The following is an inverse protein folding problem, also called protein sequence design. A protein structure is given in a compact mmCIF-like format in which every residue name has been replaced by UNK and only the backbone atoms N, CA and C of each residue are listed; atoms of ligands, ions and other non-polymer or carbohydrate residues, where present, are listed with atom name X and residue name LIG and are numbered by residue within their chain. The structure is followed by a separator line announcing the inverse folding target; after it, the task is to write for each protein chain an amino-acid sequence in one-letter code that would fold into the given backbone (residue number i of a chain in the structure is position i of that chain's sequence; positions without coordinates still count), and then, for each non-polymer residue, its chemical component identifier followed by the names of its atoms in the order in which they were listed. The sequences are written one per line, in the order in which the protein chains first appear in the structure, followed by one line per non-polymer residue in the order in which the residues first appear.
data_IF_731156738604
#
_entry.id   IF_731156738604
#
_cell.length_a   1.000
_cell.length_b   1.000
_cell.length_c   1.000
_cell.angle_alpha   90.00
_cell.angle_beta   90.00
_cell.angle_gamma   90.00
#
_symmetry.space_group_name_H-M   'P 1'
#
loop_
_entity.id
_entity.type
_entity.pdbx_description
1 polymer ?
#
# COMPACT_ATOMS: atom_id res chain seq x y z
N UNK A 1 -6.64 18.62 0.73
CA UNK A 1 -6.83 18.34 -0.44
C UNK A 1 -8.13 17.57 -0.30
N UNK A 2 -8.82 17.42 -1.58
CA UNK A 2 -9.37 17.02 -2.45
C UNK A 2 -9.48 16.39 -4.13
N UNK A 3 -9.66 15.04 -3.49
CA UNK A 3 -9.36 14.56 -5.11
C UNK A 3 -10.70 14.54 -6.05
N UNK A 4 -10.59 15.50 -6.75
CA UNK A 4 -11.97 15.29 -8.03
C UNK A 4 -11.78 14.76 -9.36
N UNK A 5 -11.81 13.78 -10.16
CA UNK A 5 -11.62 13.69 -11.15
C UNK A 5 -10.22 13.93 -11.72
N UNK A 6 -9.17 13.32 -11.10
CA UNK A 6 -8.10 13.38 -11.36
C UNK A 6 -7.03 14.48 -10.98
N UNK A 7 -7.91 15.58 -10.41
CA UNK A 7 -7.38 16.47 -10.33
C UNK A 7 -7.06 17.03 -8.95
N UNK A 8 -6.09 17.89 -8.14
CA UNK A 8 -6.23 18.36 -6.58
C UNK A 8 -7.19 19.48 -7.01
N UNK A 9 -8.19 19.54 -5.44
CA UNK A 9 -8.80 20.81 -5.36
C UNK A 9 -8.33 20.89 -3.81
N UNK A 10 -8.13 22.57 -3.61
CA UNK A 10 -8.20 23.09 -2.57
C UNK A 10 -9.10 24.30 -2.03
N UNK A 11 -9.35 24.60 -0.57
CA UNK A 11 -9.95 26.24 -0.90
C UNK A 11 -8.58 27.23 -0.55
N UNK A 12 -8.51 27.87 -1.22
CA UNK A 12 -6.99 28.71 -1.65
C UNK A 12 -7.22 29.98 -0.84
N UNK A 13 -8.26 29.99 -0.29
CA UNK A 13 -8.19 31.23 0.40
C UNK A 13 -7.97 30.94 1.97
N UNK A 14 -7.59 29.61 2.62
CA UNK A 14 -7.37 29.14 3.78
C UNK A 14 -6.06 28.35 3.56
N UNK A 15 -5.88 26.88 2.41
CA UNK A 15 -5.03 26.58 2.46
C UNK A 15 -4.27 26.56 0.78
N UNK A 16 -3.09 27.09 1.16
CA UNK A 16 -1.88 25.97 -0.27
C UNK A 16 -1.89 24.90 -0.20
N UNK A 17 -1.97 24.54 -1.63
CA UNK A 17 -1.62 22.92 -2.06
C UNK A 17 -0.58 23.05 -3.00
N UNK A 18 0.65 22.81 -2.74
CA UNK A 18 1.98 22.63 -3.32
C UNK A 18 1.72 22.19 -4.71
N UNK A 19 2.49 22.81 -5.72
CA UNK A 19 2.14 22.95 -6.93
C UNK A 19 2.31 21.81 -7.90
N UNK A 20 3.24 20.98 -7.43
CA UNK A 20 3.55 19.53 -7.88
C UNK A 20 2.80 18.76 -7.63
N UNK A 21 1.55 18.74 -6.71
CA UNK A 21 0.30 18.17 -6.64
C UNK A 21 -0.45 18.25 -7.70
N UNK A 22 -0.76 19.15 -8.53
CA UNK A 22 -1.63 19.51 -9.70
C UNK A 22 -1.03 18.68 -10.57
N UNK A 23 -2.27 17.70 -11.49
CA UNK A 23 -1.61 16.91 -12.34
C UNK A 23 -0.44 15.49 -11.74
N UNK A 24 -0.49 15.30 -10.51
CA UNK A 24 0.14 13.96 -10.04
C UNK A 24 0.03 13.03 -11.15
N UNK A 25 1.29 12.46 -11.37
CA UNK A 25 0.91 11.29 -12.13
C UNK A 25 0.82 9.82 -11.91
N UNK A 26 0.79 8.27 -12.48
CA UNK A 26 0.51 7.50 -11.73
C UNK A 26 -0.98 7.27 -11.65
N UNK A 27 -2.03 7.95 -11.68
CA UNK A 27 -3.54 7.07 -11.91
C UNK A 27 -3.77 6.03 -12.61
N UNK A 28 -3.33 6.14 -13.90
CA UNK A 28 -3.53 5.52 -15.01
C UNK A 28 -3.04 3.74 -15.10
N UNK A 29 -2.16 4.08 -14.17
CA UNK A 29 -1.19 2.33 -13.69
C UNK A 29 -2.28 1.73 -12.39
N UNK A 30 -2.88 2.47 -11.79
CA UNK A 30 -3.59 2.14 -10.30
C UNK A 30 -5.28 1.86 -10.97
N UNK A 31 -5.70 2.43 -12.23
CA UNK A 31 -6.92 2.53 -12.92
C UNK A 31 -6.69 1.16 -13.45
N UNK A 32 -5.70 0.83 -14.39
CA UNK A 32 -5.05 -0.67 -14.99
C UNK A 32 -5.66 -1.77 -14.04
N UNK A 33 -4.59 -1.51 -13.26
CA UNK A 33 -4.33 -2.57 -11.75
C UNK A 33 -6.09 -2.99 -11.59
N UNK A 34 -6.58 -2.00 -11.09
CA UNK A 34 -8.20 -2.14 -10.46
C UNK A 34 -8.83 -2.74 -11.98
N UNK A 35 -8.52 -2.30 -13.06
CA UNK A 35 -9.62 -2.88 -14.42
C UNK A 35 -9.16 -4.75 -14.47
N UNK A 36 -7.69 -5.01 -14.21
CA UNK A 36 -7.19 -6.49 -14.09
C UNK A 36 -8.09 -7.00 -12.80
N UNK A 37 -8.61 -6.03 -11.95
CA UNK A 37 -8.53 -6.88 -10.78
C UNK A 37 -9.98 -7.95 -10.54
N UNK A 38 -10.61 -7.69 -11.18
CA UNK A 38 -11.85 -8.83 -11.57
C UNK A 38 -11.61 -9.89 -12.87
N UNK A 39 -10.49 -10.25 -13.33
CA UNK A 39 -9.80 -10.61 -14.59
C UNK A 39 -10.31 -10.35 -15.47
N UNK A 40 -11.32 -9.33 -15.92
CA UNK A 40 -11.11 -8.76 -16.97
C UNK A 40 -9.87 -7.33 -17.61
N UNK A 41 -10.39 -6.83 -18.65
CA UNK A 41 -9.08 -5.74 -19.25
C UNK A 41 -9.94 -5.13 -19.70
N UNK A 42 -11.71 -4.29 -19.35
CA UNK A 42 -12.41 -3.93 -20.30
C UNK A 42 -12.60 -2.58 -20.21
N UNK A 43 -11.30 -1.98 -19.33
CA UNK A 43 -11.41 -0.72 -18.59
C UNK A 43 -12.40 -0.04 -17.37
N UNK A 44 -13.04 -1.43 -16.87
CA UNK A 44 -14.00 -1.03 -15.53
C UNK A 44 -13.56 -1.83 -14.80
N UNK A 45 -13.99 -1.47 -13.78
CA UNK A 45 -14.05 -1.71 -12.28
C UNK A 45 -15.05 -2.83 -11.84
N UNK A 46 -15.22 -4.08 -11.76
CA UNK A 46 -16.83 -4.73 -11.52
C UNK A 46 -17.30 -3.79 -12.32
N UNK A 47 -17.53 -3.93 -13.24
CA UNK A 47 -18.31 -3.59 -14.49
C UNK A 47 -18.78 -1.72 -14.39
N UNK A 48 -18.11 -0.90 -13.73
CA UNK A 48 -17.93 0.20 -13.26
C UNK A 48 -16.52 0.83 -14.00
N UNK A 49 -16.90 2.53 -14.46
CA UNK A 49 -15.87 3.11 -15.02
C UNK A 49 -15.04 3.95 -14.15
N UNK A 50 -13.92 3.93 -14.06
CA UNK A 50 -12.80 4.08 -13.16
C UNK A 50 -12.72 5.36 -12.80
N UNK A 51 -12.69 6.09 -13.80
CA UNK A 51 -12.21 7.07 -14.36
C UNK A 51 -13.58 8.34 -13.97
N UNK A 52 -14.77 7.81 -14.08
CA UNK A 52 -15.26 9.03 -13.61
C UNK A 52 -15.96 8.24 -12.55
N UNK A 53 -15.79 7.47 -11.92
CA UNK A 53 -16.67 7.20 -10.16
C UNK A 53 -15.41 7.44 -9.64
N UNK A 54 -15.08 8.08 -8.61
CA UNK A 54 -14.03 8.18 -7.37
C UNK A 54 -13.88 7.36 -6.36
N UNK A 55 -15.18 6.14 -6.35
CA UNK A 55 -14.64 5.51 -5.57
C UNK A 55 -14.18 3.44 -5.62
N UNK A 56 -13.90 3.78 -7.05
CA UNK A 56 -12.88 2.74 -7.41
C UNK A 56 -11.18 2.39 -6.25
N UNK A 57 -10.93 1.31 -6.70
CA UNK A 57 -9.45 1.16 -5.15
C UNK A 57 -8.53 1.89 -5.88
N UNK A 58 -8.49 2.23 -7.09
CA UNK A 58 -7.45 3.42 -7.81
C UNK A 58 -6.88 4.42 -7.46
N UNK A 59 -8.59 5.27 -6.85
CA UNK A 59 -8.47 6.35 -6.24
C UNK A 59 -7.66 6.39 -5.16
N UNK A 60 -7.54 5.32 -4.40
CA UNK A 60 -7.08 5.09 -2.94
C UNK A 60 -5.31 4.98 -2.49
N UNK A 61 -4.74 4.16 -3.77
CA UNK A 61 -3.87 4.21 -4.06
C UNK A 61 -2.67 5.44 -4.70
N UNK A 62 -3.94 5.97 -5.61
CA UNK A 62 -3.24 7.47 -5.86
C UNK A 62 -3.36 8.37 -4.95
N UNK A 63 -4.30 8.39 -4.25
CA UNK A 63 -4.18 9.35 -2.95
C UNK A 63 -2.93 8.88 -2.17
N UNK A 64 -2.75 7.70 -1.58
CA UNK A 64 -1.70 7.35 -1.12
C UNK A 64 0.02 8.04 -1.53
N UNK A 65 -0.18 7.59 -3.01
CA UNK A 65 1.37 8.06 -3.94
C UNK A 65 1.02 9.46 -3.28
N UNK A 66 0.29 10.58 -3.50
CA UNK A 66 0.61 11.93 -3.72
C UNK A 66 0.57 12.19 -2.13
N UNK A 67 0.16 11.16 -0.75
CA UNK A 67 0.38 11.75 0.28
C UNK A 67 1.87 11.35 0.72
N UNK A 68 2.39 10.30 0.25
CA UNK A 68 3.87 9.80 0.40
C UNK A 68 4.45 11.07 -0.03
N UNK A 69 4.20 11.46 -1.30
CA UNK A 69 5.24 12.22 -1.80
C UNK A 69 5.22 13.89 -1.25
N UNK A 70 3.97 14.27 -0.77
CA UNK A 70 4.02 15.26 -0.27
C UNK A 70 5.12 14.76 1.03
N UNK A 71 4.73 14.15 1.98
CA UNK A 71 5.50 13.88 2.98
C UNK A 71 7.10 13.74 2.92
N UNK A 72 7.44 13.13 1.68
CA UNK A 72 8.59 12.96 1.50
C UNK A 72 9.01 14.45 0.78
N UNK A 73 8.43 15.84 0.42
CA UNK A 73 9.01 16.11 -0.37
C UNK A 73 8.78 18.16 0.39
N UNK A 74 8.02 17.79 1.44
CA UNK A 74 7.80 18.69 2.58
C UNK A 74 8.68 18.55 4.09
N UNK A 75 9.18 17.15 3.76
CA UNK A 75 10.47 16.86 4.44
C UNK A 75 9.59 16.63 6.22
N UNK A 76 8.37 16.07 6.57
CA UNK A 76 7.84 15.76 7.40
C UNK A 76 8.54 14.91 8.45
N UNK A 77 8.17 15.35 9.96
CA UNK A 77 9.31 14.60 10.59
C UNK A 77 10.85 14.52 10.67
N UNK A 78 11.02 15.77 10.02
CA UNK A 78 12.65 16.27 9.66
C UNK A 78 13.51 17.12 11.06
N UNK A 79 12.79 17.77 11.36
CA UNK A 79 13.31 18.24 12.43
C UNK A 79 12.64 18.74 13.93
N UNK A 80 13.27 19.01 14.63
CA UNK A 80 12.64 19.14 16.64
C UNK A 80 11.29 19.66 16.74
N UNK A 81 10.56 20.41 16.08
CA UNK A 81 8.78 20.78 15.74
C UNK A 81 8.41 19.67 15.43
N UNK A 82 7.55 19.09 15.95
CA UNK A 82 6.48 18.24 15.83
C UNK A 82 5.31 18.54 14.36
N UNK A 83 5.25 17.69 13.44
CA UNK A 83 4.11 18.28 12.24
C UNK A 83 2.94 17.36 12.15
N UNK A 84 2.02 17.69 11.74
CA UNK A 84 0.58 16.98 12.00
C UNK A 84 0.59 17.31 10.23
N UNK A 85 0.28 15.65 9.81
CA UNK A 85 -0.32 15.18 9.29
C UNK A 85 -2.24 14.50 9.04
N UNK A 86 -2.78 15.09 8.66
CA UNK A 86 -4.75 14.46 8.57
C UNK A 86 -4.53 14.27 6.99
N UNK A 87 -5.15 13.07 6.82
CA UNK A 87 -5.53 12.25 5.62
C UNK A 87 -6.63 11.54 5.50
N UNK A 88 -7.50 11.56 4.70
CA UNK A 88 -9.00 11.11 4.78
C UNK A 88 -9.19 10.31 3.24
N UNK A 89 -9.40 8.90 3.31
CA UNK A 89 -9.92 8.60 2.39
C UNK A 89 -11.63 8.16 2.15
N UNK A 90 -11.99 8.88 1.18
CA UNK A 90 -13.38 8.97 1.03
C UNK A 90 -13.79 8.11 0.49
N UNK A 91 -13.31 7.08 -0.08
CA UNK A 91 -13.34 6.00 -1.06
C UNK A 91 -14.92 5.22 -0.54
N UNK A 92 -14.30 4.68 0.87
CA UNK A 92 -15.36 4.32 1.36
C UNK A 92 -17.03 4.51 1.71
N UNK A 93 -17.02 5.91 2.29
CA UNK A 93 -18.54 6.85 2.13
C UNK A 93 -18.76 7.22 0.61
N UNK A 94 -18.15 7.09 -0.44
CA UNK A 94 -19.04 7.25 -1.79
C UNK A 94 -19.19 5.38 -1.80
N UNK A 95 -18.45 4.67 -1.87
CA UNK A 95 -18.86 3.05 -2.35
C UNK A 95 -20.19 2.60 -1.90
N UNK A 96 -19.83 3.24 -0.50
CA UNK A 96 -20.94 2.69 1.00
C UNK A 96 -22.70 3.76 0.92
N UNK A 97 -22.68 4.84 0.01
CA UNK A 97 -23.53 5.33 -1.06
C UNK A 97 -23.92 4.88 -1.98
N UNK A 98 -22.90 4.05 -2.82
CA UNK A 98 -23.80 3.84 -4.07
C UNK A 98 -24.31 2.44 -4.20
N UNK A 99 -23.53 1.63 -3.48
CA UNK A 99 -23.52 0.47 -3.63
C UNK A 99 -23.76 -0.37 -2.18
N UNK A 100 -24.04 0.33 -0.96
CA UNK A 100 -24.56 0.17 0.60
C UNK A 100 -23.22 -0.77 0.96
N UNK A 101 -23.27 -0.91 2.51
CA UNK A 101 -22.12 -1.37 2.94
C UNK A 101 -21.41 -3.22 3.49
N UNK A 102 -22.03 -4.30 2.77
CA UNK A 102 -22.55 -5.47 2.48
C UNK A 102 -21.54 -5.69 1.30
N UNK A 103 -21.71 -4.64 0.37
CA UNK A 103 -21.09 -4.76 -1.05
C UNK A 103 -19.91 -5.51 -1.49
N UNK A 104 -19.60 -6.42 -2.52
CA UNK A 104 -18.29 -6.72 -2.98
C UNK A 104 -17.38 -5.64 -3.28
N UNK A 105 -17.94 -4.43 -4.00
CA UNK A 105 -17.39 -3.30 -4.18
C UNK A 105 -17.09 -2.46 -2.93
N UNK A 106 -17.96 -2.28 -1.79
CA UNK A 106 -17.30 -1.92 -0.20
C UNK A 106 -16.03 -2.90 0.22
N UNK A 107 -16.13 -3.93 -0.03
CA UNK A 107 -15.24 -5.12 0.53
C UNK A 107 -14.04 -4.78 -0.26
N UNK A 108 -13.74 -4.70 -2.04
CA UNK A 108 -13.17 -3.91 -2.74
C UNK A 108 -11.91 -3.08 -2.05
N UNK A 109 -12.81 -2.10 -1.78
CA UNK A 109 -12.34 -0.82 -1.48
C UNK A 109 -11.86 -0.71 0.00
N UNK A 110 -12.10 -1.41 1.02
CA UNK A 110 -11.88 -1.21 1.80
C UNK A 110 -10.77 -2.30 2.32
N UNK A 111 -10.32 -3.52 1.26
CA UNK A 111 -9.22 -3.52 1.33
C UNK A 111 -8.15 -3.02 0.50
N UNK A 112 -8.45 -1.87 -0.27
CA UNK A 112 -7.51 -1.06 -0.96
C UNK A 112 -7.36 0.27 -0.23
N UNK A 113 -8.21 0.02 1.10
CA UNK A 113 -7.75 1.47 2.31
C UNK A 113 -6.82 0.76 3.19
N UNK A 114 -7.04 -0.94 3.49
CA UNK A 114 -5.93 -1.74 4.33
C UNK A 114 -4.57 -1.63 3.86
N UNK A 115 -4.99 -2.01 2.30
CA UNK A 115 -3.45 -1.62 1.71
C UNK A 115 -2.62 0.10 1.80
N UNK A 116 -3.29 0.94 1.72
CA UNK A 116 -2.77 1.76 1.69
C UNK A 116 -2.58 2.54 2.83
N UNK A 117 -2.86 1.64 4.20
CA UNK A 117 -2.61 2.17 5.62
C UNK A 117 -1.21 1.16 5.95
N UNK A 118 -1.00 0.04 4.87
CA UNK A 118 -0.09 -0.60 5.23
C UNK A 118 1.09 -0.40 4.68
N UNK A 119 1.11 0.67 3.25
CA UNK A 119 2.08 1.52 2.37
C UNK A 119 2.34 2.83 3.64
N UNK A 120 1.31 3.34 3.91
CA UNK A 120 1.61 4.09 5.01
C UNK A 120 2.84 4.07 6.22
N UNK A 121 2.08 3.27 7.08
CA UNK A 121 3.25 2.67 7.70
C UNK A 121 4.32 2.08 7.95
N UNK A 122 4.72 1.46 6.58
CA UNK A 122 5.48 0.85 5.87
C UNK A 122 6.28 2.50 5.75
N UNK A 123 6.03 3.47 4.89
CA UNK A 123 6.83 4.45 4.68
C UNK A 123 7.16 4.98 6.02
N UNK A 124 6.51 5.32 7.22
CA UNK A 124 7.00 5.35 8.58
C UNK A 124 8.15 4.77 8.95
N UNK A 125 7.62 3.00 8.88
CA UNK A 125 8.87 2.39 9.40
C UNK A 125 9.88 2.52 9.12
N UNK A 126 10.04 2.99 7.70
CA UNK A 126 11.04 2.79 6.88
C UNK A 126 12.01 4.11 7.35
N UNK A 127 11.43 5.04 7.91
CA UNK A 127 12.28 6.15 8.48
C UNK A 127 12.85 5.73 9.54
N UNK A 128 11.77 5.41 10.55
CA UNK A 128 11.84 5.39 11.79
C UNK A 128 12.34 3.92 12.48
N UNK A 129 13.53 4.07 12.96
CA UNK A 129 13.63 2.63 13.36
C UNK A 129 12.69 2.19 15.20
N UNK A 130 12.45 3.18 15.66
CA UNK A 130 11.52 3.04 16.93
C UNK A 130 10.29 3.56 16.40
N UNK A 131 9.30 2.30 15.67
CA UNK A 131 8.12 2.35 15.95
C UNK A 131 8.01 1.83 17.27
N UNK A 132 8.09 2.44 18.40
CA UNK A 132 7.66 1.94 19.46
C UNK A 132 6.34 1.24 19.53
N UNK A 133 6.24 -0.24 19.95
CA UNK A 133 4.78 -0.46 20.13
C UNK A 133 4.05 -0.15 21.52
N UNK A 134 2.92 0.83 21.15
CA UNK A 134 1.88 0.82 22.31
C UNK A 134 1.87 -0.41 23.37
N UNK A 135 1.74 -0.40 24.34
CA UNK A 135 1.55 -1.69 25.64
C UNK A 135 0.16 -2.32 25.13
N UNK A 136 -0.31 -1.79 24.58
CA UNK A 136 -1.64 -2.75 23.99
C UNK A 136 -2.45 -2.33 22.60
N UNK A 137 -0.77 -2.95 21.66
CA UNK A 137 -0.43 -3.27 20.63
C UNK A 137 -1.48 -4.53 20.23
N UNK A 138 -2.04 -5.51 19.64
CA UNK A 138 -2.32 -6.74 19.75
C UNK A 138 -1.10 -7.74 19.00
N UNK A 139 -0.95 -8.87 18.77
CA UNK A 139 -0.18 -9.92 18.73
C UNK A 139 0.13 -10.16 16.67
N UNK A 140 -0.99 -9.59 16.23
CA UNK A 140 -1.02 -9.66 14.51
C UNK A 140 0.25 -8.31 13.77
N UNK A 141 0.43 -7.33 14.58
CA UNK A 141 1.41 -6.55 14.42
C UNK A 141 2.87 -7.46 14.25
N UNK A 142 3.42 -7.90 14.90
CA UNK A 142 4.44 -9.17 14.65
C UNK A 142 4.96 -9.32 13.43
N UNK A 143 3.81 -9.67 12.84
CA UNK A 143 3.98 -11.08 10.99
C UNK A 143 4.45 -9.94 9.84
N UNK A 144 4.75 -8.66 10.11
CA UNK A 144 5.34 -8.11 9.26
C UNK A 144 6.94 -7.50 9.13
N UNK A 145 7.75 -8.36 10.41
CA UNK A 145 8.86 -8.00 10.45
C UNK A 145 9.65 -9.23 9.44
N UNK A 146 10.07 -8.72 8.69
CA UNK A 146 10.55 -9.36 7.40
C UNK A 146 11.89 -9.94 7.41
N UNK A 147 12.20 -11.43 7.37
CA UNK A 147 12.88 -12.18 7.61
C UNK A 147 13.95 -11.86 6.00
N UNK A 148 14.63 -10.67 6.60
CA UNK A 148 16.01 -10.72 5.82
C UNK A 148 17.50 -11.18 6.09
N UNK A 149 17.31 -11.77 6.14
CA UNK A 149 18.85 -13.20 6.13
C UNK A 149 19.16 -13.46 5.13
N UNK A 150 19.71 -12.93 4.04
CA UNK A 150 20.54 -13.42 2.67
C UNK A 150 21.72 -13.78 3.23
N UNK A 151 21.61 -15.30 3.69
CA UNK A 151 23.05 -15.38 3.31
C UNK A 151 24.22 -14.92 2.50
N UNK A 152 25.04 -14.66 3.54
CA UNK A 152 26.24 -14.28 2.43
C UNK A 152 27.42 -15.68 2.53
N UNK A 153 26.98 -17.04 1.56
CA UNK A 153 27.84 -17.96 1.17
C UNK A 153 29.36 -16.88 1.01
N UNK A 154 30.15 -17.34 1.82
CA UNK A 154 31.20 -17.55 1.59
C UNK A 154 32.09 -18.64 0.99
N UNK A 155 32.97 -17.90 -0.28
CA UNK A 155 33.67 -18.68 -1.07
C UNK A 155 34.61 -19.61 -0.57
N UNK A 156 34.80 -20.49 -0.30
CA UNK A 156 35.48 -21.51 0.37
C UNK A 156 35.94 -22.96 0.22
N UNK A 157 35.49 -23.87 -1.43
CA UNK A 157 37.10 -24.65 -2.06
C UNK A 157 36.53 -26.15 -1.31
N UNK A 158 36.22 -26.62 -2.38
CA UNK A 158 36.73 -28.32 -2.91
C UNK A 158 35.41 -29.43 -2.76
N UNK A 159 35.08 -30.34 -3.56
CA UNK A 159 35.02 -31.22 -3.86
C UNK A 159 34.15 -32.90 -3.43
N UNK A 160 32.76 -32.76 -3.91
CA UNK A 160 32.32 -34.10 -3.79
C UNK A 160 31.03 -34.37 -4.48
N UNK A 161 31.05 -34.86 -5.53
CA UNK A 161 29.50 -34.89 -6.18
C UNK A 161 28.89 -36.15 -4.93
N UNK A 162 27.77 -35.74 -3.95
CA UNK A 162 26.43 -37.05 -4.39
C UNK A 162 25.13 -36.11 -4.44
N UNK A 163 24.28 -36.87 -5.33
CA UNK A 163 22.88 -36.59 -5.41
C UNK A 163 22.15 -37.04 -4.10
N UNK A 164 21.26 -36.72 -3.38
CA UNK A 164 20.42 -36.39 -2.63
C UNK A 164 19.15 -36.55 -3.36
N UNK A 165 18.45 -38.00 -3.87
CA UNK A 165 16.87 -37.98 -4.32
C UNK A 165 16.18 -38.06 -2.93
N UNK A 166 15.18 -37.31 -2.95
CA UNK A 166 13.98 -37.36 -1.84
C UNK A 166 13.46 -38.85 -2.56
N UNK A 167 12.99 -39.69 -2.08
CA UNK A 167 11.83 -40.39 -2.20
C UNK A 167 11.15 -40.77 -0.64
N UNK A 168 9.83 -40.46 -1.41
CA UNK A 168 8.28 -40.82 -0.40
C UNK A 168 8.35 -40.05 1.21
N UNK A 169 7.04 -40.43 1.83
CA UNK A 169 6.52 -39.72 2.50
C UNK A 169 6.96 -40.54 3.73
N UNK A 170 7.62 -40.16 4.71
CA UNK A 170 7.63 -40.49 6.22
C UNK A 170 8.95 -41.40 6.20
N UNK A 171 10.19 -41.23 6.75
CA UNK A 171 11.25 -41.29 6.78
C UNK A 171 12.37 -40.59 7.28
N UNK A 172 12.90 -40.19 8.47
CA UNK A 172 13.99 -39.97 9.15
C UNK A 172 15.13 -39.56 8.65
N UNK A 173 16.33 -38.30 8.14
CA UNK A 173 17.03 -38.18 7.80
C UNK A 173 18.06 -38.50 8.83
N UNK A 174 18.78 -39.35 8.48
CA UNK A 174 20.29 -40.01 8.87
C UNK A 174 21.11 -39.27 8.17
N UNK A 175 22.33 -38.54 8.90
CA UNK A 175 23.41 -38.20 8.06
C UNK A 175 24.50 -39.22 8.97
N UNK A 176 25.61 -39.76 8.35
CA UNK A 176 26.34 -39.81 8.81
C UNK A 176 27.64 -38.94 8.09
#
# INVERSE_FOLDING_TARGET
MVLLNGNVGSNPLHYSTPSYLYGFPGFSEHATTSDRADGKTDGLWMGHEILTQTYAPAWVHYETDMAEALLRRERYGRNSVPDLFFINYKMTDYAGHEYFMDSPEMGSVLAAQDQALGALLGFFGARDTELRPHPHSRPWARASAFSLHRLAGSAGAVGGRHQCRVQGPCGRIACR
#
